data_IF_298314412017
#
_entry.id   IF_298314412017
#
_cell.length_a   1.000
_cell.length_b   1.000
_cell.length_c   1.000
_cell.angle_alpha   90.00
_cell.angle_beta   90.00
_cell.angle_gamma   90.00
#
_symmetry.space_group_name_H-M   'P 1'
#
loop_
_entity.id
_entity.type
_entity.pdbx_description
1 polymer ?
#
# COMPACT_ATOMS: atom_id res chain seq x y z
N UNK A 1 -9.64 -25.62 13.21
CA UNK A 1 -8.89 -25.11 12.77
C UNK A 1 -9.14 -23.97 11.64
N UNK A 2 -9.16 -22.42 11.81
CA UNK A 2 -9.41 -21.22 11.10
C UNK A 2 -8.39 -20.90 10.21
N UNK A 3 -8.60 -21.32 8.94
CA UNK A 3 -7.56 -21.11 7.52
C UNK A 3 -7.48 -19.57 7.61
N UNK A 4 -6.61 -18.98 7.91
CA UNK A 4 -6.38 -17.82 7.87
C UNK A 4 -5.64 -17.29 6.41
N UNK A 5 -7.21 -17.04 5.61
CA UNK A 5 -6.92 -17.14 3.65
C UNK A 5 -5.79 -16.38 3.48
N UNK A 6 -5.38 -15.12 4.19
CA UNK A 6 -4.55 -13.88 4.09
C UNK A 6 -3.49 -14.55 4.29
N UNK A 7 -2.67 -14.97 5.29
CA UNK A 7 -1.70 -15.52 5.89
C UNK A 7 -1.16 -16.82 4.43
N UNK A 8 -2.14 -17.61 4.05
CA UNK A 8 -1.82 -18.96 3.36
C UNK A 8 -1.37 -18.40 1.68
N UNK A 9 -2.67 -16.95 1.43
CA UNK A 9 -2.36 -16.11 0.20
C UNK A 9 -1.01 -16.32 0.48
N UNK A 10 -0.65 -14.95 0.87
CA UNK A 10 1.13 -14.66 1.30
C UNK A 10 1.81 -15.66 1.03
N UNK A 11 2.03 -16.64 1.42
CA UNK A 11 2.70 -17.95 1.35
C UNK A 11 2.80 -18.63 0.12
N UNK A 12 1.77 -18.72 -0.53
CA UNK A 12 1.90 -19.05 -1.99
C UNK A 12 2.27 -18.33 -2.97
N UNK A 13 2.20 -16.90 -2.78
CA UNK A 13 2.84 -16.11 -3.40
C UNK A 13 4.04 -16.00 -3.31
N UNK A 14 4.63 -15.86 -2.40
CA UNK A 14 6.23 -15.84 -1.68
C UNK A 14 6.99 -16.99 -2.33
N UNK A 15 6.25 -18.03 -2.09
CA UNK A 15 6.57 -19.22 -2.57
C UNK A 15 6.78 -19.41 -4.11
N UNK A 16 5.64 -18.86 -5.10
CA UNK A 16 5.81 -18.69 -6.16
C UNK A 16 7.09 -17.58 -7.08
N UNK A 17 7.02 -17.11 -5.84
CA UNK A 17 8.41 -16.10 -6.09
C UNK A 17 10.05 -16.89 -5.37
N UNK A 18 9.71 -18.20 -5.60
CA UNK A 18 10.77 -18.97 -5.29
C UNK A 18 11.22 -18.81 -3.57
N UNK A 19 10.89 -18.15 -2.94
CA UNK A 19 11.15 -18.56 -1.31
C UNK A 19 11.10 -19.50 -0.73
N UNK A 20 11.88 -20.07 -0.46
CA UNK A 20 11.78 -21.32 1.13
C UNK A 20 10.83 -20.50 2.39
N UNK A 21 9.06 -20.27 2.72
CA UNK A 21 8.01 -20.41 3.23
C UNK A 21 7.91 -21.07 4.56
N UNK A 22 7.85 -20.49 5.55
CA UNK A 22 7.48 -20.86 6.98
C UNK A 22 6.66 -20.02 7.72
N UNK A 23 4.93 -20.59 8.05
CA UNK A 23 4.07 -19.99 8.94
C UNK A 23 4.70 -20.27 10.35
N UNK A 24 4.83 -18.95 10.82
CA UNK A 24 5.36 -18.73 12.12
C UNK A 24 3.83 -19.41 13.12
N UNK A 25 4.00 -20.44 14.03
CA UNK A 25 3.25 -21.07 14.93
C UNK A 25 2.81 -19.49 15.95
N UNK A 26 1.26 -19.53 15.88
CA UNK A 26 0.47 -18.57 16.67
C UNK A 26 0.89 -18.79 17.85
N UNK A 27 1.47 -18.43 18.95
CA UNK A 27 1.41 -18.72 20.49
C UNK A 27 0.95 -17.42 21.72
N UNK A 28 1.26 -17.25 22.30
CA UNK A 28 0.58 -16.51 23.59
C UNK A 28 1.53 -15.33 23.49
N UNK A 29 2.82 -14.91 22.80
CA UNK A 29 3.14 -13.79 22.46
C UNK A 29 2.72 -13.33 21.02
N UNK A 30 2.62 -12.12 20.84
CA UNK A 30 2.35 -11.58 19.10
C UNK A 30 3.68 -11.62 18.62
N UNK A 31 3.65 -12.96 17.69
CA UNK A 31 4.81 -12.81 16.74
C UNK A 31 4.30 -12.49 15.16
N UNK A 32 5.54 -12.48 14.35
CA UNK A 32 5.62 -11.94 13.16
C UNK A 32 4.67 -13.29 12.10
N UNK A 33 4.00 -13.08 11.35
CA UNK A 33 3.13 -14.64 10.42
C UNK A 33 4.03 -15.57 10.38
N UNK A 34 4.78 -15.11 9.09
CA UNK A 34 5.67 -16.01 8.44
C UNK A 34 7.32 -15.36 8.36
N UNK A 35 7.86 -16.13 8.64
CA UNK A 35 9.49 -16.34 7.91
C UNK A 35 9.47 -16.84 6.47
N UNK A 36 11.04 -16.35 5.53
CA UNK A 36 11.26 -16.75 4.29
C UNK A 36 12.33 -16.59 4.49
N UNK A 37 12.89 -17.23 3.20
CA UNK A 37 14.53 -17.29 2.78
C UNK A 37 14.50 -17.41 1.65
N UNK A 38 15.64 -16.96 0.97
CA UNK A 38 16.37 -16.95 -0.32
C UNK A 38 17.41 -16.93 -0.09
N UNK A 39 18.54 -17.79 -1.13
CA UNK A 39 19.78 -17.55 -0.97
C UNK A 39 20.98 -17.09 0.18
N UNK A 40 20.35 -17.51 1.40
CA UNK A 40 21.02 -16.60 2.40
C UNK A 40 20.67 -15.30 2.60
N UNK A 41 19.39 -14.94 2.00
CA UNK A 41 18.48 -13.14 2.61
C UNK A 41 17.70 -14.05 3.54
N UNK A 42 17.18 -13.42 5.02
CA UNK A 42 16.22 -13.62 5.83
C UNK A 42 15.01 -12.97 5.84
N UNK A 43 13.69 -13.24 5.54
CA UNK A 43 12.72 -12.21 5.87
C UNK A 43 11.90 -12.65 6.61
N UNK A 44 11.30 -12.03 7.98
CA UNK A 44 10.15 -11.65 8.73
C UNK A 44 9.21 -11.31 7.96
N UNK A 45 8.00 -11.60 7.90
CA UNK A 45 6.57 -10.68 6.94
C UNK A 45 5.54 -11.22 8.17
N UNK A 46 4.87 -9.63 8.66
CA UNK A 46 3.05 -9.75 8.95
C UNK A 46 2.04 -9.59 8.16
N UNK A 47 1.24 -10.25 7.99
CA UNK A 47 0.13 -10.08 7.68
C UNK A 47 -1.16 -9.33 7.79
N UNK A 48 -1.46 -8.10 7.19
CA UNK A 48 -2.55 -7.36 7.27
C UNK A 48 -3.02 -7.68 6.78
N UNK A 49 -4.53 -8.06 6.84
CA UNK A 49 -5.67 -8.10 5.61
C UNK A 49 -6.88 -7.33 6.53
N UNK A 50 -7.72 -6.66 5.33
CA UNK A 50 -8.49 -5.97 5.85
C UNK A 50 -9.90 -7.11 4.82
N UNK A 51 -10.36 -7.91 5.88
CA UNK A 51 -11.83 -8.73 5.28
C UNK A 51 -13.05 -7.20 5.40
N UNK A 52 -13.11 -7.29 4.10
CA UNK A 52 -14.18 -6.63 3.54
C UNK A 52 -15.42 -7.16 4.86
N UNK A 53 -16.60 -6.69 5.46
CA UNK A 53 -17.75 -6.95 5.31
C UNK A 53 -18.39 -8.03 4.82
N UNK A 54 -17.94 -9.02 4.29
CA UNK A 54 -18.97 -10.00 2.93
C UNK A 54 -20.09 -9.71 3.16
N UNK A 55 -20.89 -9.32 4.18
CA UNK A 55 -22.39 -9.40 4.14
C UNK A 55 -22.72 -7.90 3.51
N UNK A 56 -21.76 -6.56 3.93
CA UNK A 56 -21.48 -5.19 3.27
C UNK A 56 -21.47 -5.42 1.87
N UNK A 57 -20.23 -6.09 0.97
CA UNK A 57 -20.01 -6.51 0.13
C UNK A 57 -21.23 -7.24 -1.10
N UNK A 58 -21.73 -8.22 -0.33
CA UNK A 58 -22.64 -9.19 -0.64
C UNK A 58 -24.08 -8.00 -1.25
N UNK A 59 -24.35 -7.23 -0.19
CA UNK A 59 -25.89 -6.19 -0.65
C UNK A 59 -25.25 -5.11 -1.19
N UNK A 60 -24.32 -4.90 -1.68
CA UNK A 60 -23.90 -3.75 -2.55
C UNK A 60 -23.71 -4.66 -3.85
N UNK A 61 -23.45 -5.39 -4.12
CA UNK A 61 -22.80 -6.71 -5.26
C UNK A 61 -24.69 -6.72 -5.51
N UNK A 62 -25.57 -7.09 -4.56
CA UNK A 62 -26.77 -7.50 -4.93
C UNK A 62 -27.91 -5.88 -5.61
N UNK A 63 -27.39 -4.99 -4.85
CA UNK A 63 -27.83 -3.82 -5.24
C UNK A 63 -27.53 -3.30 -6.79
N UNK A 64 -25.90 -3.50 -7.18
CA UNK A 64 -25.64 -2.99 -8.26
C UNK A 64 -26.08 -4.19 -9.63
N UNK A 65 -26.49 -5.70 -9.01
CA UNK A 65 -26.81 -6.61 -9.96
C UNK A 65 -28.35 -6.11 -10.02
N UNK A 66 -29.16 -5.46 -9.19
CA UNK A 66 -30.37 -4.92 -9.38
C UNK A 66 -30.75 -3.49 -10.36
N UNK A 67 -29.21 -3.25 -10.76
CA UNK A 67 -29.49 -1.75 -11.40
C UNK A 67 -29.28 -0.71 -10.58
N UNK A 68 -29.49 -0.84 -9.11
CA UNK A 68 -29.25 0.22 -8.34
C UNK A 68 -28.30 0.93 -8.06
N UNK A 69 -28.22 2.38 -8.21
CA UNK A 69 -26.94 2.96 -8.37
C UNK A 69 -26.43 2.97 -6.62
N UNK A 70 -25.05 2.08 -6.67
CA UNK A 70 -24.89 2.69 -5.20
C UNK A 70 -23.61 3.77 -5.35
N UNK A 71 -23.62 4.31 -4.48
CA UNK A 71 -22.66 5.32 -4.12
C UNK A 71 -22.01 4.94 -2.56
N UNK A 72 -20.83 4.80 -2.95
CA UNK A 72 -19.77 4.60 -2.02
C UNK A 72 -19.27 5.52 -1.61
N UNK A 73 -19.38 6.17 -0.76
CA UNK A 73 -18.50 7.62 -0.22
C UNK A 73 -17.46 7.00 0.88
N UNK A 74 -16.41 6.57 1.18
CA UNK A 74 -15.11 6.35 2.43
C UNK A 74 -15.06 7.96 2.82
N UNK A 75 -15.31 8.29 3.83
CA UNK A 75 -14.87 9.39 4.31
C UNK A 75 -13.16 8.85 4.65
N UNK A 76 -12.50 10.32 5.27
CA UNK A 76 -11.15 10.04 5.75
C UNK A 76 -10.56 9.09 7.27
N UNK A 77 -11.43 8.49 7.74
CA UNK A 77 -11.04 7.93 8.92
C UNK A 77 -10.27 6.36 8.76
N UNK A 78 -10.05 6.48 7.14
CA UNK A 78 -9.47 5.19 6.54
C UNK A 78 -7.47 5.86 7.00
N UNK A 79 -7.01 6.57 7.21
CA UNK A 79 -5.99 6.91 7.12
C UNK A 79 -5.25 6.90 8.44
N UNK A 80 -5.74 6.91 9.57
CA UNK A 80 -5.60 6.54 10.69
C UNK A 80 -5.52 5.20 10.89
N UNK A 81 -5.98 4.26 10.36
CA UNK A 81 -6.49 3.18 10.50
C UNK A 81 -5.34 2.32 9.76
N UNK A 82 -5.15 2.67 8.83
CA UNK A 82 -3.71 2.20 8.16
C UNK A 82 -2.47 2.55 8.56
N UNK A 83 -1.86 3.54 9.02
CA UNK A 83 -0.80 3.94 10.03
C UNK A 83 -1.06 3.00 11.49
N UNK A 84 -2.31 2.89 12.06
CA UNK A 84 -2.12 2.21 13.10
C UNK A 84 -1.95 0.36 13.03
N UNK A 85 -2.23 0.03 11.52
CA UNK A 85 -2.01 -0.72 11.50
C UNK A 85 -0.57 -1.42 11.33
N UNK A 86 -0.01 -0.22 10.52
CA UNK A 86 1.51 -0.29 10.17
C UNK A 86 2.29 -0.50 11.72
N UNK A 87 1.87 0.39 12.66
CA UNK A 87 2.47 0.82 13.82
C UNK A 87 2.24 -1.01 14.67
N UNK A 88 1.01 -1.22 14.64
CA UNK A 88 1.00 -2.62 15.13
C UNK A 88 1.76 -3.55 14.36
N UNK A 89 1.89 -3.81 13.20
CA UNK A 89 2.49 -4.76 12.60
C UNK A 89 4.41 -4.82 12.85
N UNK A 90 4.61 -3.26 12.66
CA UNK A 90 5.74 -3.06 13.03
C UNK A 90 6.04 -3.73 14.41
N UNK A 91 5.64 -3.96 15.21
CA UNK A 91 5.52 -4.03 16.80
C UNK A 91 5.92 -5.74 17.22
N UNK A 92 5.12 -6.17 16.44
CA UNK A 92 5.03 -7.79 16.25
C UNK A 92 6.43 -7.99 15.45
N UNK A 93 6.60 -7.36 14.22
CA UNK A 93 7.85 -7.94 13.29
C UNK A 93 9.36 -7.89 14.93
N UNK A 94 8.69 -6.66 14.82
CA UNK A 94 10.42 -6.24 16.30
C UNK A 94 10.28 -7.34 17.31
N UNK A 95 9.26 -7.99 17.98
CA UNK A 95 9.14 -8.84 18.79
C UNK A 95 9.53 -10.37 18.08
N UNK A 96 9.82 -10.72 16.65
CA UNK A 96 10.28 -11.89 16.31
C UNK A 96 11.47 -11.54 15.90
N UNK A 97 12.02 -10.20 15.54
CA UNK A 97 13.44 -10.25 15.02
C UNK A 97 14.46 -10.69 15.73
N UNK A 98 14.86 -12.26 15.47
CA UNK A 98 16.36 -13.18 16.18
C UNK A 98 17.47 -12.18 15.84
N UNK A 99 17.24 -11.48 14.64
CA UNK A 99 18.59 -10.93 14.20
C UNK A 99 18.63 -9.51 13.53
N UNK A 100 19.81 -8.68 13.45
CA UNK A 100 19.78 -7.12 12.25
C UNK A 100 19.70 -7.61 11.07
N UNK A 101 20.36 -8.73 10.40
CA UNK A 101 20.61 -8.81 9.31
C UNK A 101 18.85 -9.76 8.59
N UNK A 102 18.12 -9.75 9.03
CA UNK A 102 16.78 -10.35 9.20
C UNK A 102 16.08 -8.85 8.39
N UNK A 103 15.43 -9.08 7.01
CA UNK A 103 14.26 -8.29 6.64
C UNK A 103 13.16 -8.29 6.95
N UNK A 104 12.59 -7.34 7.15
CA UNK A 104 11.08 -7.05 7.89
C UNK A 104 10.28 -6.18 7.06
N UNK A 105 9.10 -7.06 6.61
CA UNK A 105 8.18 -6.49 5.28
C UNK A 105 6.84 -6.54 6.15
N UNK A 106 6.10 -5.73 5.82
CA UNK A 106 4.48 -5.78 6.21
C UNK A 106 3.45 -6.76 4.88
N UNK A 107 2.70 -7.43 4.81
CA UNK A 107 2.44 -7.91 3.57
C UNK A 107 0.69 -7.45 3.89
N UNK A 108 0.43 -6.49 2.57
CA UNK A 108 -0.73 -6.03 2.78
C UNK A 108 -1.59 -6.42 1.53
N UNK A 109 -2.93 -7.19 2.19
CA UNK A 109 -3.62 -7.41 0.82
C UNK A 109 -4.73 -6.42 0.51
N UNK A 110 -5.35 -5.81 -0.77
CA UNK A 110 -5.95 -4.90 -1.19
C UNK A 110 -7.43 -5.42 -1.70
N UNK A 111 -7.97 -5.83 -1.05
CA UNK A 111 -9.67 -6.42 -2.13
C UNK A 111 -10.66 -5.66 -2.15
N UNK A 112 -11.75 -6.07 -2.84
CA UNK A 112 -12.99 -5.30 -3.26
C UNK A 112 -13.00 -4.14 -3.89
N UNK A 113 -13.88 -3.32 -4.01
CA UNK A 113 -14.53 -2.33 -5.47
C UNK A 113 -14.09 -1.03 -4.94
N UNK A 114 -13.31 -0.52 -3.60
CA UNK A 114 -12.01 0.86 -3.40
C UNK A 114 -11.16 0.17 -3.40
N UNK A 115 -10.55 -0.89 -3.94
CA UNK A 115 -9.39 -1.47 -3.88
C UNK A 115 -8.24 0.13 -4.31
N UNK A 116 -8.47 0.24 -5.72
CA UNK A 116 -7.57 1.62 -5.78
C UNK A 116 -7.20 2.56 -5.23
N UNK A 117 -8.63 3.09 -4.26
CA UNK A 117 -8.51 3.89 -3.80
C UNK A 117 -7.54 3.18 -2.40
N UNK A 118 -7.78 2.35 -1.73
CA UNK A 118 -7.24 1.91 -1.14
C UNK A 118 -5.57 1.60 -1.11
N UNK A 119 -5.37 1.49 -2.19
CA UNK A 119 -3.58 1.29 -3.19
C UNK A 119 -3.25 2.71 -2.53
N UNK A 120 -3.98 3.62 -3.22
CA UNK A 120 -3.47 5.09 -3.03
C UNK A 120 -3.01 5.54 -1.52
N UNK A 121 -4.35 5.22 -0.41
CA UNK A 121 -4.33 5.32 0.94
C UNK A 121 -3.21 4.72 1.48
N UNK A 122 -2.71 3.22 0.81
CA UNK A 122 -1.69 2.92 2.09
C UNK A 122 -0.17 3.73 1.09
N UNK A 123 -0.22 3.94 -0.05
CA UNK A 123 0.85 4.46 -0.65
C UNK A 123 1.17 5.79 0.01
N UNK A 124 0.24 6.76 0.24
CA UNK A 124 0.64 8.11 0.99
C UNK A 124 0.58 8.02 2.15
N UNK A 125 0.10 7.05 2.71
CA UNK A 125 -0.12 6.97 4.55
C UNK A 125 1.51 6.39 4.48
N UNK A 126 2.26 5.45 3.94
CA UNK A 126 3.70 4.94 4.22
C UNK A 126 4.74 6.05 3.87
N UNK A 127 4.30 6.72 2.78
CA UNK A 127 5.40 7.82 2.62
C UNK A 127 5.11 9.16 2.93
N UNK A 128 3.97 9.69 3.86
CA UNK A 128 3.36 10.61 3.52
C UNK A 128 3.23 11.54 2.31
N UNK A 129 2.58 11.01 1.54
CA UNK A 129 2.86 11.55 0.02
C UNK A 129 1.53 11.72 -0.38
N UNK A 130 1.37 13.04 -1.07
CA UNK A 130 0.55 13.76 -2.04
C UNK A 130 0.67 13.89 -3.48
N UNK A 131 -0.49 14.06 -4.21
CA UNK A 131 -0.31 14.47 -5.59
C UNK A 131 -0.34 16.01 -5.16
N UNK A 132 0.48 16.48 -6.43
CA UNK A 132 1.04 17.92 -6.26
C UNK A 132 1.02 18.49 -8.45
N UNK A 133 0.96 19.79 -8.35
CA UNK A 133 1.17 19.96 -9.83
C UNK A 133 1.55 21.33 -9.82
N UNK A 134 2.39 21.90 -10.77
CA UNK A 134 2.78 23.23 -11.45
C UNK A 134 1.93 23.84 -11.54
N UNK A 135 1.94 25.45 -11.67
CA UNK A 135 0.85 26.33 -12.06
C UNK A 135 1.54 26.60 -13.75
N UNK A 136 2.25 26.39 -13.56
CA UNK A 136 2.76 26.91 -15.13
C UNK A 136 2.67 26.19 -16.43
N UNK A 137 2.43 24.84 -16.26
CA UNK A 137 3.17 23.86 -16.80
C UNK A 137 2.15 22.90 -17.07
N UNK A 138 0.89 22.85 -15.72
CA UNK A 138 0.33 21.68 -15.32
C UNK A 138 1.31 20.28 -15.08
N UNK A 139 2.50 20.02 -14.95
CA UNK A 139 2.92 18.92 -14.55
C UNK A 139 2.46 17.98 -13.17
N UNK A 140 2.03 16.99 -13.49
CA UNK A 140 1.73 16.58 -12.41
C UNK A 140 2.70 15.84 -11.48
N UNK A 141 2.85 15.71 -10.36
CA UNK A 141 4.07 14.45 -9.48
C UNK A 141 3.45 14.50 -8.40
N UNK A 142 4.37 13.70 -7.83
CA UNK A 142 4.21 12.68 -6.43
C UNK A 142 5.11 13.84 -5.64
N UNK A 143 3.99 14.04 -4.20
CA UNK A 143 5.26 15.17 -3.81
C UNK A 143 5.57 13.72 -2.16
N UNK A 144 6.25 13.67 -2.00
CA UNK A 144 7.00 12.60 -0.60
C UNK A 144 7.47 13.59 0.92
N UNK A 145 6.61 13.03 1.52
CA UNK A 145 6.78 13.43 2.98
C UNK A 145 6.15 14.29 3.32
N UNK A 146 5.51 15.25 2.69
CA UNK A 146 4.72 16.30 2.92
C UNK A 146 4.01 16.16 3.84
N UNK A 147 3.15 14.42 4.86
CA UNK A 147 2.93 14.64 5.85
C UNK A 147 3.58 13.53 6.68
N UNK A 148 2.89 13.13 7.83
CA UNK A 148 3.67 11.82 8.71
C UNK A 148 3.85 10.61 7.97
N UNK A 149 4.92 10.24 7.44
CA UNK A 149 5.13 9.03 7.27
C UNK A 149 5.23 7.79 7.94
N UNK A 150 4.49 7.21 7.74
CA UNK A 150 5.00 5.42 8.34
C UNK A 150 6.26 5.04 8.28
N UNK A 151 6.73 5.11 6.79
CA UNK A 151 8.17 4.73 6.78
C UNK A 151 9.14 5.71 7.40
N UNK A 152 9.33 6.70 7.85
CA UNK A 152 10.02 7.47 8.32
C UNK A 152 10.17 7.21 9.94
N UNK A 153 8.63 6.43 10.31
CA UNK A 153 8.66 6.49 11.99
C UNK A 153 8.71 5.13 12.33
N UNK A 154 8.88 4.63 11.15
CA UNK A 154 9.25 2.81 11.57
C UNK A 154 10.72 2.71 10.33
N UNK A 155 11.67 2.88 11.26
CA UNK A 155 12.93 2.85 9.77
C UNK A 155 13.11 0.93 10.02
N UNK A 156 13.05 0.26 11.46
CA UNK A 156 12.84 -1.55 11.30
C UNK A 156 12.43 -2.04 10.28
N UNK A 157 11.64 -1.49 9.63
CA UNK A 157 10.67 -1.79 8.73
C UNK A 157 11.26 -2.06 6.83
N UNK A 158 11.50 -2.75 6.41
CA UNK A 158 12.57 -2.14 5.16
C UNK A 158 10.85 -1.86 3.91
N UNK A 159 10.01 -2.47 4.39
CA UNK A 159 9.04 -2.02 3.26
C UNK A 159 7.97 -2.85 3.78
N UNK A 160 6.39 -2.27 2.35
CA UNK A 160 5.28 -3.04 2.23
C UNK A 160 5.02 -3.88 1.38
N UNK A 161 4.47 -5.32 1.26
CA UNK A 161 4.48 -6.12 0.20
C UNK A 161 2.96 -5.84 -0.12
N UNK A 162 2.42 -4.82 -0.95
CA UNK A 162 1.44 -4.49 -1.47
C UNK A 162 0.55 -4.85 -2.40
N UNK A 163 -0.63 -6.17 -2.39
CA UNK A 163 -0.83 -6.70 -3.07
C UNK A 163 -2.66 -6.49 -3.69
N UNK A 164 -2.68 -6.32 -4.50
CA UNK A 164 -3.87 -6.42 -5.53
C UNK A 164 -4.52 -7.14 -6.46
N UNK A 165 -4.91 -7.07 -7.62
CA UNK A 165 -5.34 -7.57 -8.62
C UNK A 165 -4.48 -7.84 -9.34
N UNK A 166 -4.38 -6.79 -9.68
CA UNK A 166 -3.03 -6.06 -10.78
C UNK A 166 -1.85 -7.04 -10.48
N UNK A 167 -1.18 -7.25 -9.03
CA UNK A 167 0.01 -7.55 -8.52
C UNK A 167 0.57 -7.04 -7.56
N UNK A 168 1.50 -7.79 -7.60
CA UNK A 168 2.49 -7.68 -6.22
C UNK A 168 3.21 -6.59 -6.61
N UNK A 169 3.53 -5.20 -5.28
CA UNK A 169 4.53 -4.26 -5.33
C UNK A 169 5.08 -4.09 -4.01
N UNK A 170 6.15 -3.85 -4.01
CA UNK A 170 6.92 -3.53 -3.14
C UNK A 170 7.53 -1.70 -2.94
N UNK A 171 7.17 -1.57 -1.73
CA UNK A 171 7.49 -0.05 -1.45
C UNK A 171 8.25 -0.05 -0.60
N UNK A 172 9.31 0.44 -0.51
CA UNK A 172 10.91 0.44 -0.20
C UNK A 172 10.42 1.35 0.92
N UNK A 173 11.24 1.04 1.97
CA UNK A 173 11.52 2.00 3.06
C UNK A 173 12.73 2.67 2.88
N UNK A 174 13.20 4.03 2.27
CA UNK A 174 14.58 4.34 2.23
C UNK A 174 15.23 4.69 3.98
N UNK A 175 14.40 4.67 4.86
CA UNK A 175 14.64 4.84 6.47
C UNK A 175 15.15 3.68 6.81
N UNK A 176 15.25 2.98 6.07
CA UNK A 176 15.72 1.65 6.58
C UNK A 176 16.94 1.32 6.83
N UNK A 177 18.00 1.18 7.71
CA UNK A 177 19.36 0.66 7.53
C UNK A 177 19.66 0.22 6.46
N UNK A 178 18.84 -0.87 6.07
CA UNK A 178 19.31 -2.44 4.88
C UNK A 178 18.58 -1.55 4.13
N UNK A 179 18.47 -0.56 3.70
CA UNK A 179 17.81 -0.29 2.20
C UNK A 179 18.92 -0.37 0.66
N UNK A 180 19.73 0.11 1.69
CA UNK A 180 20.89 -0.66 0.25
C UNK A 180 21.13 -2.03 -0.07
N UNK A 181 20.90 -2.85 1.00
CA UNK A 181 20.87 -3.75 0.96
C UNK A 181 19.49 -4.95 0.66
N UNK A 182 18.65 -4.16 0.73
CA UNK A 182 17.39 -4.74 -0.07
C UNK A 182 17.61 -4.74 -1.57
N UNK A 183 17.71 -3.76 -2.37
CA UNK A 183 17.79 -3.67 -3.69
C UNK A 183 18.45 -4.98 -3.96
N UNK A 184 19.61 -5.71 -3.63
CA UNK A 184 20.22 -6.31 -4.11
C UNK A 184 19.24 -7.80 -3.73
N UNK A 185 18.48 -8.10 -2.78
CA UNK A 185 17.87 -9.40 -2.58
C UNK A 185 16.99 -9.86 -3.83
N UNK A 186 16.86 -11.28 -3.71
CA UNK A 186 16.33 -12.22 -4.89
C UNK A 186 14.59 -11.46 -4.92
N UNK A 187 13.92 -11.25 -3.75
CA UNK A 187 12.79 -10.37 -3.68
C UNK A 187 13.07 -9.08 -4.29
N UNK A 188 13.54 -8.15 -4.17
CA UNK A 188 13.41 -7.01 -4.75
C UNK A 188 13.43 -7.31 -6.69
N UNK A 189 14.50 -7.75 -6.99
CA UNK A 189 14.44 -8.35 -8.16
C UNK A 189 13.94 -9.02 -8.93
N UNK A 190 13.17 -10.07 -8.38
CA UNK A 190 11.96 -10.95 -8.85
C UNK A 190 10.56 -9.99 -9.11
N UNK A 191 10.23 -8.85 -8.27
CA UNK A 191 9.18 -7.93 -8.08
C UNK A 191 9.40 -7.48 -9.44
N UNK A 192 10.38 -6.69 -9.31
CA UNK A 192 11.08 -5.79 -10.89
C UNK A 192 10.54 -4.61 -10.99
N UNK A 193 9.56 -4.67 -12.29
CA UNK A 193 8.90 -2.90 -12.20
C UNK A 193 7.94 -2.98 -10.85
N UNK A 194 7.65 -3.99 -10.26
CA UNK A 194 6.55 -3.74 -9.04
C UNK A 194 7.17 -3.17 -8.16
N UNK A 195 8.79 -2.26 -8.24
CA UNK A 195 8.92 -2.12 -6.72
C UNK A 195 8.80 -0.34 -6.93
N UNK A 196 8.85 0.12 -5.97
CA UNK A 196 8.18 1.54 -5.52
C UNK A 196 9.48 2.45 -4.83
N UNK A 197 10.09 2.76 -5.55
CA UNK A 197 11.60 3.21 -4.78
C UNK A 197 11.53 5.13 -4.58
N UNK A 198 11.28 6.01 -3.81
CA UNK A 198 10.81 7.24 -3.71
C UNK A 198 12.37 7.63 -4.38
N UNK A 199 13.30 7.08 -3.74
CA UNK A 199 14.83 7.97 -4.84
C UNK A 199 15.23 7.64 -5.57
N UNK A 200 14.38 6.59 -6.08
CA UNK A 200 14.68 6.36 -7.93
C UNK A 200 13.48 7.30 -8.63
N UNK A 201 12.40 7.22 -8.25
CA UNK A 201 11.26 8.74 -8.68
C UNK A 201 11.82 9.98 -8.49
N UNK A 202 12.37 10.40 -7.56
CA UNK A 202 13.04 11.64 -7.08
C UNK A 202 13.97 11.86 -8.39
N UNK A 203 14.94 10.72 -8.27
CA UNK A 203 16.08 10.85 -9.27
C UNK A 203 15.52 10.96 -10.55
N UNK A 204 14.47 10.45 -10.98
CA UNK A 204 14.20 10.19 -12.05
C UNK A 204 13.47 11.27 -12.80
N UNK A 205 12.80 12.02 -11.88
CA UNK A 205 12.05 13.23 -11.42
C UNK A 205 10.00 13.02 -12.06
N UNK A 206 10.08 12.15 -11.63
CA UNK A 206 8.62 11.44 -10.99
C UNK A 206 7.88 11.97 -10.17
N UNK A 207 9.04 12.25 -9.24
CA UNK A 207 8.51 12.90 -7.67
C UNK A 207 9.42 14.12 -6.98
N UNK A 208 9.22 14.66 -6.19
CA UNK A 208 10.20 15.13 -4.68
C UNK A 208 9.77 15.09 -3.70
N UNK A 209 10.87 15.30 -3.40
CA UNK A 209 10.85 15.08 -1.39
C UNK A 209 10.60 16.09 -0.96
N UNK A 210 9.71 16.43 0.08
CA UNK A 210 9.19 17.73 0.72
C UNK A 210 10.87 17.48 1.95
N UNK A 211 11.89 18.70 1.14
CA UNK A 211 13.02 18.62 1.75
C UNK A 211 12.90 20.14 3.20
N UNK A 212 13.58 19.87 4.36
CA UNK A 212 13.60 20.70 5.22
C UNK A 212 12.51 20.52 6.01
N UNK A 213 12.36 21.77 7.15
CA UNK A 213 11.96 21.73 8.10
C UNK A 213 10.20 22.48 7.74
N UNK A 214 9.72 22.48 6.85
CA UNK A 214 8.44 22.92 6.89
C UNK A 214 7.43 22.30 7.52
N UNK A 215 6.17 23.43 8.02
CA UNK A 215 5.31 22.66 8.90
C UNK A 215 4.18 21.86 8.08
N UNK A 216 4.57 20.85 8.60
CA UNK A 216 3.63 19.73 7.65
C UNK A 216 2.23 19.48 8.22
N UNK A 217 1.89 20.80 9.23
CA UNK A 217 0.93 20.49 9.01
C UNK A 217 -0.48 21.74 8.42
N UNK A 218 0.24 22.69 8.12
CA UNK A 218 0.31 23.75 7.34
C UNK A 218 0.57 23.09 5.45
N UNK A 219 -1.06 23.24 5.10
CA UNK A 219 -0.68 23.08 3.56
C UNK A 219 -0.07 24.51 3.06
N UNK A 220 0.29 25.52 2.88
CA UNK A 220 0.36 26.46 2.78
C UNK A 220 2.14 26.81 3.17
N UNK A 221 2.28 25.79 4.46
CA UNK A 221 3.95 25.90 4.66
C UNK A 221 4.37 24.95 3.80
N UNK A 222 3.60 23.93 3.23
CA UNK A 222 4.13 22.84 1.76
C UNK A 222 4.17 22.90 0.62
N UNK A 223 3.41 24.14 0.76
CA UNK A 223 3.28 24.59 -1.27
C UNK A 223 4.08 25.62 -1.02
N UNK A 224 4.65 26.30 -0.28
CA UNK A 224 5.61 27.47 -0.26
C UNK A 224 6.86 26.71 -0.26
N UNK A 225 7.40 26.01 0.54
CA UNK A 225 8.68 25.14 0.52
C UNK A 225 9.11 24.09 -0.62
N UNK A 226 7.88 23.37 -1.33
CA UNK A 226 7.98 23.03 -2.61
C UNK A 226 8.59 24.21 -3.64
N UNK A 227 7.63 25.24 -3.55
CA UNK A 227 7.50 26.14 -4.64
C UNK A 227 9.14 27.02 -4.82
N UNK A 228 9.47 27.24 -3.79
CA UNK A 228 10.66 27.37 -3.11
C UNK A 228 11.77 26.31 -3.85
N UNK A 229 11.54 24.73 -3.76
CA UNK A 229 12.88 24.20 -4.25
C UNK A 229 12.45 23.53 -5.56
N UNK A 230 11.21 23.68 -6.31
CA UNK A 230 11.32 23.99 -7.78
C UNK A 230 11.23 24.98 -8.42
N UNK A 231 11.02 26.39 -7.88
CA UNK A 231 11.31 27.54 -8.41
C UNK A 231 10.26 27.94 -9.31
N UNK A 232 9.23 27.21 -9.47
CA UNK A 232 7.83 27.45 -9.61
C UNK A 232 6.36 27.18 -8.87
N UNK A 233 5.61 27.95 -9.27
CA UNK A 233 4.36 27.59 -7.83
C UNK A 233 3.73 26.35 -7.66
N UNK A 234 3.80 26.03 -7.01
CA UNK A 234 3.25 24.42 -6.53
C UNK A 234 2.22 24.80 -6.06
N UNK A 235 0.49 23.73 -6.67
CA UNK A 235 -0.18 23.55 -5.52
C UNK A 235 -0.04 21.88 -5.48
N UNK A 236 -0.60 21.69 -3.91
CA UNK A 236 -1.16 20.10 -3.67
C UNK A 236 -2.70 20.28 -4.03
N UNK A 237 -2.62 18.75 -4.60
CA UNK A 237 -3.65 17.76 -4.78
C UNK A 237 -4.58 17.21 -3.65
N UNK A 238 -5.53 18.36 -2.84
CA UNK A 238 -5.94 17.18 -1.46
C UNK A 238 -7.02 16.05 -2.19
N UNK A 239 -6.42 14.99 -1.74
CA UNK A 239 -7.21 13.82 -1.82
C UNK A 239 -8.64 14.01 -0.78
N UNK A 240 -9.63 14.87 -1.02
CA UNK A 240 -10.48 15.13 -0.01
C UNK A 240 -11.68 14.36 -0.22
N UNK A 241 -11.86 13.77 -1.31
CA UNK A 241 -13.17 12.74 -1.91
C UNK A 241 -13.08 11.64 -3.10
N UNK A 242 -12.75 10.42 -2.67
CA UNK A 242 -12.58 9.69 -4.20
C UNK A 242 -14.12 9.35 -4.39
N UNK A 243 -15.24 9.49 -5.16
CA UNK A 243 -16.46 8.86 -5.42
C UNK A 243 -16.32 7.76 -6.74
N UNK A 244 -16.26 6.16 -6.47
CA UNK A 244 -16.13 5.22 -7.20
C UNK A 244 -18.08 5.45 -7.46
N UNK A 245 -18.12 5.16 -8.75
CA UNK A 245 -19.46 5.07 -9.38
C UNK A 245 -19.30 4.08 -9.82
N UNK A 246 -19.66 2.45 -9.72
CA UNK A 246 -19.80 1.49 -10.64
C UNK A 246 -21.07 0.96 -11.42
N UNK A 247 -21.09 1.12 -12.78
CA UNK A 247 -22.21 0.76 -13.33
C UNK A 247 -22.09 -0.72 -14.03
N UNK A 248 -22.77 -1.60 -13.58
CA UNK A 248 -22.74 -3.01 -14.63
C UNK A 248 -23.91 -2.86 -15.48
N UNK A 249 -23.00 -2.96 -16.99
CA UNK A 249 -24.53 -2.48 -18.09
C UNK A 249 -24.90 -4.14 -18.07
N UNK A 250 -26.40 -4.07 -17.58
CA UNK A 250 -27.52 -5.07 -18.11
C UNK A 250 -27.36 -5.92 -19.38
N UNK A 251 -26.64 -6.71 -19.64
CA UNK A 251 -26.59 -7.87 -20.65
C UNK A 251 -26.15 -8.68 -19.85
N UNK A 252 -28.01 -9.85 -20.25
CA UNK A 252 -28.38 -11.01 -20.40
C UNK A 252 -29.53 -10.86 -19.99
N UNK A 253 -30.64 -10.21 -21.34
CA UNK A 253 -31.43 -10.72 -20.90
C UNK A 253 -31.74 -11.42 -22.82
N UNK A 254 -31.57 -12.88 -22.37
CA UNK A 254 -31.91 -13.93 -23.58
C UNK A 254 -33.25 -14.06 -23.60
N UNK A 255 -33.72 -13.43 -24.72
CA UNK A 255 -35.11 -13.63 -25.87
C UNK A 255 -34.83 -14.78 -26.06
N UNK A 256 -35.88 -16.00 -25.03
CA UNK A 256 -36.34 -16.81 -25.07
C UNK A 256 -36.81 -16.92 -26.54
N UNK A 257 -36.84 -17.97 -27.52
CA UNK A 257 -37.11 -18.53 -28.96
C UNK A 257 -38.79 -18.16 -28.49
N UNK A 258 -38.98 -17.70 -29.92
CA UNK A 258 -40.36 -18.08 -30.42
C UNK A 258 -40.56 -19.21 -31.18
N UNK A 259 -40.82 -20.44 -30.36
CA UNK A 259 -41.09 -21.34 -31.44
C UNK A 259 -42.94 -20.74 -31.33
N UNK A 260 -43.71 -20.71 -32.35
CA UNK A 260 -44.76 -21.12 -32.71
C UNK A 260 -44.88 -20.29 -34.35
#
# INVERSE_FOLDING_TARGET
>A
MVVDQGRDYAIRVLQRLGLEVEAIPEGSSKTADIRAAHSGDHYLIECKQKHHDLDEEKRTLEKIVKGEVVLHSETQDGKNSIAKRIYEAAKQIESSADDEETFRYIWIEVTGLDKDLRWQQVVHTFYGATYATTYQDNTLFTAFYVAKSAAFRHPSIDGLLLIDRSGLCLLLNEFSPRYERIKLTALCRQIGAGVLDPRVHIREGYAIALDGDADRSSEKSIEAALTAQMGTKVGLIPMTQYSATSFLPNKLRHGKGREE
#
